data_IF_925208529781
#
_entry.id   IF_925208529781
#
_cell.length_a   1.000
_cell.length_b   1.000
_cell.length_c   1.000
_cell.angle_alpha   90.00
_cell.angle_beta   90.00
_cell.angle_gamma   90.00
#
_symmetry.space_group_name_H-M   'P 1'
#
loop_
_entity.id
_entity.type
_entity.pdbx_description
1 polymer ?
#
# COMPACT_ATOMS: atom_id res chain seq x y z
N UNK A 1 14.33 -18.22 11.97
CA UNK A 1 12.92 -18.28 12.47
C UNK A 1 13.11 -17.04 13.55
N UNK A 2 12.60 -15.50 13.75
CA UNK A 2 12.47 -14.90 14.87
C UNK A 2 11.48 -14.96 15.74
N UNK A 3 11.93 -14.83 16.93
CA UNK A 3 10.15 -15.44 17.87
C UNK A 3 10.33 -13.78 18.67
N UNK A 4 8.94 -13.44 19.12
CA UNK A 4 8.66 -12.67 20.03
C UNK A 4 7.80 -12.95 20.74
N UNK A 5 7.52 -12.99 22.10
CA UNK A 5 6.95 -13.16 23.29
C UNK A 5 5.73 -12.24 23.37
N UNK A 6 4.62 -12.39 23.36
CA UNK A 6 3.55 -11.86 23.87
C UNK A 6 2.70 -12.09 25.38
N UNK A 7 2.53 -11.05 25.48
CA UNK A 7 2.07 -10.92 27.16
C UNK A 7 0.56 -11.74 27.11
N UNK A 8 -0.33 -11.36 26.69
CA UNK A 8 -1.69 -11.83 26.66
C UNK A 8 -1.84 -13.46 26.01
N UNK A 9 -2.62 -14.03 26.90
CA UNK A 9 -3.31 -15.49 26.57
C UNK A 9 -4.23 -14.81 25.83
N UNK A 10 -3.78 -16.02 24.06
CA UNK A 10 -4.89 -15.84 23.30
C UNK A 10 -4.98 -17.21 22.92
N UNK A 11 -5.82 -17.77 23.24
CA UNK A 11 -6.67 -19.31 22.96
C UNK A 11 -6.17 -20.21 21.59
N UNK A 12 -6.18 -19.07 20.05
CA UNK A 12 -5.85 -19.54 18.59
C UNK A 12 -4.48 -19.39 18.76
N UNK A 13 -4.20 -20.49 17.78
CA UNK A 13 -3.29 -20.57 16.45
C UNK A 13 -3.82 -20.08 15.76
N UNK A 14 -3.12 -18.75 15.01
CA UNK A 14 -2.90 -18.49 14.09
C UNK A 14 -1.74 -18.46 12.94
N UNK A 15 -2.31 -18.57 11.88
CA UNK A 15 -1.23 -18.59 10.83
C UNK A 15 -1.10 -17.55 9.58
N UNK A 16 -0.38 -16.22 9.56
CA UNK A 16 -0.52 -15.73 8.57
C UNK A 16 0.48 -15.72 7.50
N UNK A 17 -0.22 -15.47 6.32
CA UNK A 17 0.99 -15.91 4.88
C UNK A 17 1.33 -14.58 4.50
N UNK A 18 1.01 -13.37 4.61
CA UNK A 18 1.49 -12.44 4.11
C UNK A 18 0.84 -12.55 2.71
N UNK A 19 1.38 -11.15 1.87
CA UNK A 19 1.57 -11.06 0.73
C UNK A 19 2.23 -11.44 -0.38
N UNK A 20 2.45 -11.98 -1.85
CA UNK A 20 3.05 -12.28 -2.51
C UNK A 20 4.72 -11.84 -2.89
N UNK A 21 4.36 -10.31 -2.80
CA UNK A 21 5.40 -9.72 -3.45
C UNK A 21 6.79 -9.69 -2.23
N UNK A 22 6.68 -10.14 -1.29
CA UNK A 22 7.68 -9.76 0.18
C UNK A 22 7.05 -11.52 1.03
N UNK A 23 7.54 -12.33 0.18
CA UNK A 23 7.46 -13.77 0.80
C UNK A 23 7.71 -13.76 2.23
N UNK A 24 6.90 -13.86 3.44
CA UNK A 24 6.93 -14.19 4.20
C UNK A 24 5.63 -14.93 5.21
N UNK A 25 5.74 -15.54 5.88
CA UNK A 25 4.50 -16.31 7.06
C UNK A 25 5.35 -15.91 8.62
N UNK A 26 3.95 -15.65 9.40
CA UNK A 26 4.14 -15.75 10.72
C UNK A 26 3.43 -16.73 11.71
N UNK A 27 3.29 -17.27 12.61
CA UNK A 27 2.55 -18.16 13.40
C UNK A 27 2.32 -17.62 14.35
N UNK A 28 1.31 -17.54 14.91
CA UNK A 28 1.36 -17.14 16.75
C UNK A 28 0.62 -18.75 17.37
N UNK A 29 1.54 -18.83 18.20
CA UNK A 29 0.80 -20.17 18.78
C UNK A 29 1.62 -19.67 20.69
N UNK A 30 0.96 -20.15 21.65
CA UNK A 30 1.90 -20.35 22.79
C UNK A 30 1.89 -19.35 23.51
N UNK A 31 1.36 -17.49 23.01
CA UNK A 31 1.62 -16.44 23.36
C UNK A 31 3.34 -16.15 22.53
N UNK A 32 3.69 -16.58 21.55
CA UNK A 32 4.48 -16.27 20.74
C UNK A 32 4.53 -16.22 19.30
N UNK A 33 4.85 -15.02 18.72
CA UNK A 33 4.78 -14.53 17.55
C UNK A 33 6.18 -15.56 16.95
N UNK A 34 6.04 -16.30 16.06
CA UNK A 34 7.48 -16.61 15.01
C UNK A 34 7.11 -16.34 13.56
N UNK A 35 8.47 -15.51 13.32
CA UNK A 35 8.52 -14.93 12.13
C UNK A 35 9.28 -15.63 11.07
N UNK A 36 8.81 -15.96 9.95
CA UNK A 36 9.90 -16.55 8.93
C UNK A 36 10.75 -15.66 8.58
N UNK A 37 11.54 -16.25 7.69
CA UNK A 37 13.15 -15.85 7.10
C UNK A 37 12.03 -14.85 6.07
N UNK A 38 12.40 -14.20 5.36
CA UNK A 38 11.99 -13.38 4.02
C UNK A 38 12.53 -14.54 2.69
N UNK A 39 11.57 -14.99 1.79
CA UNK A 39 11.74 -15.62 0.86
C UNK A 39 11.59 -14.68 -0.73
N UNK A 40 11.55 -13.58 -0.55
CA UNK A 40 11.83 -12.95 -1.36
C UNK A 40 10.33 -13.29 -2.47
N UNK A 41 10.37 -12.73 -3.53
CA UNK A 41 8.86 -12.39 -4.75
C UNK A 41 8.68 -14.19 -4.77
N UNK A 42 7.15 -14.11 -4.48
CA UNK A 42 7.14 -15.08 -4.48
C UNK A 42 5.93 -15.81 -5.57
N UNK A 43 6.11 -14.57 -6.62
CA UNK A 43 5.49 -15.70 -8.22
C UNK A 43 7.08 -15.93 -8.73
N UNK A 44 8.18 -15.81 -8.52
CA UNK A 44 9.41 -16.53 -8.44
C UNK A 44 8.99 -18.08 -8.07
N UNK A 45 9.02 -19.31 -8.80
CA UNK A 45 8.63 -20.51 -8.80
C UNK A 45 9.78 -21.33 -7.29
N UNK A 46 11.04 -20.96 -7.08
CA UNK A 46 11.93 -21.41 -6.65
C UNK A 46 11.42 -20.91 -5.08
N UNK A 47 11.40 -19.29 -5.19
CA UNK A 47 11.55 -18.53 -3.67
C UNK A 47 9.58 -19.50 -2.76
N UNK A 48 8.62 -19.73 -4.24
CA UNK A 48 7.27 -20.33 -3.33
C UNK A 48 7.70 -21.43 -2.89
N UNK A 49 8.70 -22.41 -3.67
CA UNK A 49 8.68 -23.82 -3.24
C UNK A 49 9.61 -23.96 -1.84
N UNK A 50 10.46 -22.68 -1.42
CA UNK A 50 11.21 -22.85 -0.24
C UNK A 50 10.39 -22.14 0.92
N UNK A 51 9.31 -21.22 0.49
CA UNK A 51 8.02 -20.68 1.15
C UNK A 51 7.51 -22.15 1.37
N UNK A 52 6.91 -22.56 0.61
CA UNK A 52 6.11 -23.79 0.74
C UNK A 52 6.38 -24.84 1.76
N UNK A 53 8.16 -24.91 1.44
CA UNK A 53 8.66 -26.01 2.54
C UNK A 53 8.68 -25.44 3.53
N UNK A 54 9.00 -24.69 4.14
CA UNK A 54 9.11 -24.20 5.46
C UNK A 54 8.23 -23.86 6.41
N UNK A 55 7.52 -23.56 5.68
CA UNK A 55 5.46 -23.47 6.17
C UNK A 55 5.33 -24.81 6.32
N UNK A 56 5.51 -26.58 5.50
CA UNK A 56 5.16 -27.86 5.86
C UNK A 56 5.32 -28.28 6.98
N UNK A 57 7.26 -28.11 7.21
CA UNK A 57 8.04 -28.75 8.23
C UNK A 57 7.45 -27.61 9.69
N UNK A 58 6.94 -26.04 9.18
CA UNK A 58 6.22 -25.99 10.89
C UNK A 58 4.83 -26.69 11.11
N UNK A 59 3.99 -26.60 10.06
CA UNK A 59 3.12 -27.24 10.21
C UNK A 59 2.56 -28.60 10.74
N UNK A 60 3.34 -29.34 9.82
CA UNK A 60 3.48 -30.85 10.39
C UNK A 60 4.64 -31.49 10.97
N UNK A 61 5.86 -30.75 11.12
CA UNK A 61 6.92 -31.35 12.37
C UNK A 61 6.58 -30.84 13.27
N UNK A 62 6.42 -29.84 13.60
CA UNK A 62 5.67 -29.15 14.73
C UNK A 62 4.98 -29.25 15.66
N UNK A 63 4.16 -30.13 14.75
CA UNK A 63 2.48 -30.16 15.14
C UNK A 63 1.55 -29.22 15.49
N UNK A 64 1.84 -27.91 15.35
CA UNK A 64 1.26 -26.72 15.00
C UNK A 64 -0.37 -26.96 14.18
N UNK A 65 -1.90 -26.76 14.51
CA UNK A 65 -2.57 -27.12 13.86
C UNK A 65 -3.11 -25.65 14.16
N UNK A 66 -3.70 -24.54 13.10
CA UNK A 66 -4.45 -23.20 13.27
C UNK A 66 -5.72 -23.55 13.23
N UNK A 67 -6.21 -22.39 14.25
CA UNK A 67 -7.26 -22.48 14.41
C UNK A 67 -7.84 -21.11 13.56
N UNK A 68 -6.78 -20.06 12.95
CA UNK A 68 -7.29 -19.17 12.27
C UNK A 68 -6.05 -19.12 11.09
N UNK A 69 -6.68 -18.74 9.97
CA UNK A 69 -5.84 -18.77 8.78
C UNK A 69 -5.72 -17.21 8.30
N UNK A 70 -4.77 -16.49 8.37
CA UNK A 70 -4.70 -14.67 7.64
C UNK A 70 -4.42 -14.94 6.49
N UNK A 71 -4.81 -14.21 5.41
CA UNK A 71 -4.19 -14.06 4.19
C UNK A 71 -4.97 -12.33 3.65
N UNK A 72 -3.72 -12.04 2.50
CA UNK A 72 -4.33 -10.74 1.96
C UNK A 72 -5.47 -10.99 1.64
N UNK A 73 -6.59 -9.53 1.27
CA UNK A 73 -7.19 -9.32 0.51
C UNK A 73 -7.16 -9.77 -0.82
N UNK A 74 -6.37 -9.44 -2.03
CA UNK A 74 -6.41 -9.64 -3.15
C UNK A 74 -7.19 -11.50 -3.51
N UNK A 75 -7.76 -12.18 -4.01
CA UNK A 75 -8.14 -13.12 -4.28
C UNK A 75 -7.30 -14.17 -4.85
N UNK A 76 -6.71 -13.53 -5.83
CA UNK A 76 -5.67 -14.81 -6.96
C UNK A 76 -4.05 -15.20 -6.29
N UNK A 77 -4.41 -13.60 -4.88
CA UNK A 77 -2.16 -14.40 -4.71
C UNK A 77 -1.85 -16.02 -4.21
N UNK A 78 -1.11 -16.17 -4.64
CA UNK A 78 -0.57 -17.40 -4.41
C UNK A 78 -0.62 -18.07 -2.83
N UNK A 79 0.03 -16.93 -2.02
CA UNK A 79 -1.03 -16.91 -0.79
C UNK A 79 -2.42 -17.18 0.07
N UNK A 80 -2.86 -16.45 -0.87
CA UNK A 80 -4.51 -16.27 -0.60
C UNK A 80 -4.90 -17.78 -0.79
N UNK A 81 -4.51 -18.57 -2.57
CA UNK A 81 -4.80 -19.72 -2.26
C UNK A 81 -4.62 -20.74 -1.78
N UNK A 82 -3.03 -21.27 -0.95
CA UNK A 82 -2.68 -21.58 -0.15
C UNK A 82 -3.54 -21.57 1.15
N UNK A 83 -3.61 -20.36 2.13
CA UNK A 83 -4.12 -20.34 2.70
C UNK A 83 -6.00 -20.96 3.22
N UNK A 84 -6.49 -20.65 1.97
CA UNK A 84 -7.76 -20.91 1.30
C UNK A 84 -7.87 -22.84 1.42
N UNK A 85 -6.52 -23.78 0.65
CA UNK A 85 -6.24 -24.90 1.02
C UNK A 85 -6.05 -25.58 2.09
N UNK A 86 -5.29 -24.72 3.13
CA UNK A 86 -4.81 -25.25 4.38
C UNK A 86 -5.91 -24.88 5.28
N UNK A 87 -6.87 -24.20 5.48
CA UNK A 87 -7.83 -23.62 6.07
C UNK A 87 -8.95 -25.08 6.00
N UNK A 88 -9.38 -25.23 4.77
CA UNK A 88 -10.35 -26.64 4.25
C UNK A 88 -9.63 -27.84 5.23
N UNK A 89 -8.41 -28.13 4.99
CA UNK A 89 -7.76 -29.25 5.54
C UNK A 89 -7.81 -28.95 7.06
N UNK A 90 -7.45 -27.98 7.73
CA UNK A 90 -7.50 -28.07 9.17
C UNK A 90 -8.72 -27.49 9.83
N UNK A 91 -10.06 -27.48 8.88
CA UNK A 91 -11.58 -26.51 9.30
C UNK A 91 -11.08 -25.24 10.28
N UNK A 92 -9.90 -24.59 9.74
CA UNK A 92 -9.61 -23.18 10.52
C UNK A 92 -10.08 -22.22 9.34
N UNK A 93 -10.62 -21.49 10.85
CA UNK A 93 -11.24 -20.13 10.48
C UNK A 93 -10.15 -19.45 9.65
N UNK A 94 -11.18 -18.50 8.05
CA UNK A 94 -10.21 -18.46 6.85
C UNK A 94 -10.82 -16.81 7.34
N UNK A 95 -9.73 -15.55 7.42
CA UNK A 95 -9.66 -14.50 7.27
C UNK A 95 -8.90 -13.88 6.63
N UNK A 96 -9.26 -12.93 5.33
CA UNK A 96 -8.89 -11.77 4.45
C UNK A 96 -8.83 -10.90 4.93
N UNK A 97 -7.58 -10.10 5.12
CA UNK A 97 -6.86 -8.89 5.59
C UNK A 97 -7.04 -8.03 4.67
N UNK A 98 -7.02 -7.09 4.73
CA UNK A 98 -6.83 -5.50 3.61
C UNK A 98 -5.04 -5.50 3.60
N UNK A 99 -4.76 -4.99 2.50
CA UNK A 99 -3.13 -5.11 3.12
C UNK A 99 -2.58 -4.06 3.62
N UNK A 100 -3.35 -2.49 3.42
CA UNK A 100 -2.76 -1.74 4.24
C UNK A 100 -2.98 -1.51 5.23
N UNK A 101 -4.50 -2.33 5.74
CA UNK A 101 -4.64 -2.53 7.02
C UNK A 101 -3.26 -3.68 7.82
N UNK A 102 -2.95 -4.45 7.18
CA UNK A 102 -1.88 -4.83 7.56
C UNK A 102 -0.67 -4.48 7.85
N UNK A 103 -0.30 -3.59 7.25
CA UNK A 103 0.88 -2.70 7.02
C UNK A 103 0.51 -1.43 8.24
N UNK A 104 -0.60 -0.92 8.08
CA UNK A 104 -0.93 -0.03 9.80
C UNK A 104 -0.89 -1.39 11.11
N UNK A 105 -1.00 -2.16 11.27
CA UNK A 105 -0.92 -3.15 12.29
C UNK A 105 0.42 -3.74 12.36
N UNK A 106 0.88 -4.09 11.65
CA UNK A 106 2.58 -4.11 11.41
C UNK A 106 3.07 -3.62 12.32
N UNK A 107 3.03 -1.75 11.82
CA UNK A 107 3.99 -0.45 13.00
C UNK A 107 3.13 -0.80 13.76
N UNK A 108 1.85 -1.17 14.18
CA UNK A 108 1.67 -0.92 15.81
C UNK A 108 2.18 -2.31 16.71
N UNK A 109 2.46 -3.21 16.15
CA UNK A 109 2.68 -4.34 16.92
C UNK A 109 4.18 -4.51 16.64
N UNK A 110 4.93 -3.72 16.20
CA UNK A 110 6.55 -3.79 16.61
C UNK A 110 6.85 -2.18 17.38
N UNK A 111 5.82 -1.61 17.41
CA UNK A 111 5.88 -0.59 18.71
C UNK A 111 5.33 -0.72 19.96
N UNK A 112 4.75 -2.12 20.14
CA UNK A 112 3.96 -2.73 21.44
C UNK A 112 5.17 -3.30 21.69
N UNK A 113 5.87 -4.23 20.65
CA UNK A 113 6.88 -5.13 20.78
C UNK A 113 7.91 -4.15 21.78
N UNK A 114 8.64 -2.84 21.47
CA UNK A 114 8.88 -2.27 22.04
C UNK A 114 9.39 -1.63 23.24
N UNK A 115 7.77 -1.24 23.61
CA UNK A 115 7.42 -0.48 24.41
C UNK A 115 7.11 -1.26 25.59
N UNK A 116 8.01 -1.90 25.79
CA UNK A 116 7.54 -3.56 26.93
C UNK A 116 6.60 -3.28 28.26
N UNK A 117 7.29 -1.78 28.45
CA UNK A 117 6.72 -1.55 30.22
C UNK A 117 5.15 -0.97 29.87
N UNK A 118 4.50 -0.45 28.94
CA UNK A 118 3.36 0.27 29.12
C UNK A 118 2.43 -0.02 27.85
N UNK A 119 1.47 -0.80 28.23
CA UNK A 119 0.52 -1.82 26.88
C UNK A 119 -0.01 -0.78 26.79
N UNK A 120 -0.04 0.57 26.40
CA UNK A 120 -0.27 1.51 25.80
C UNK A 120 -0.30 1.50 24.33
N UNK A 121 -1.17 1.85 22.85
CA UNK A 121 -0.98 2.15 21.58
C UNK A 121 -1.08 3.39 21.69
N UNK A 122 0.21 4.38 20.89
CA UNK A 122 0.43 5.41 21.23
C UNK A 122 -0.41 6.02 21.26
N UNK A 123 -0.69 7.23 21.80
CA UNK A 123 -1.22 8.62 22.60
C UNK A 123 -0.24 9.46 21.77
N UNK A 124 -0.33 9.54 20.19
CA UNK A 124 -0.13 10.61 19.40
C UNK A 124 1.77 10.14 19.29
N UNK A 125 2.03 10.27 18.28
CA UNK A 125 3.42 10.69 17.69
C UNK A 125 3.42 12.26 18.60
N UNK A 126 4.24 12.49 19.46
CA UNK A 126 4.75 13.37 19.96
C UNK A 126 5.60 13.55 21.60
N UNK A 127 6.64 13.43 21.90
CA UNK A 127 7.77 14.19 22.65
C UNK A 127 8.01 13.46 24.01
N UNK A 128 9.17 13.15 24.23
CA UNK A 128 10.10 12.83 25.48
C UNK A 128 9.07 12.89 26.99
N UNK A 129 7.67 12.52 26.99
CA UNK A 129 7.43 12.35 28.39
C UNK A 129 6.33 11.28 28.36
N UNK A 130 6.32 10.12 28.92
CA UNK A 130 5.39 8.88 29.27
C UNK A 130 4.14 9.54 29.56
N UNK A 131 3.26 9.82 28.67
CA UNK A 131 1.83 10.08 29.08
C UNK A 131 1.08 9.03 28.61
N UNK A 132 0.48 8.53 29.82
CA UNK A 132 -0.60 6.98 29.95
C UNK A 132 -1.41 6.93 29.39
N UNK A 133 -1.79 7.68 28.37
CA UNK A 133 -2.98 7.71 27.17
C UNK A 133 -2.85 6.41 26.33
N UNK A 134 -4.11 5.37 26.17
CA UNK A 134 -4.37 5.03 24.97
C UNK A 134 -5.18 5.37 23.98
N UNK A 135 -5.27 6.02 22.42
CA UNK A 135 -6.13 6.69 22.01
C UNK A 135 -7.49 5.91 21.76
N UNK A 136 -8.49 6.36 22.05
CA UNK A 136 -9.78 5.74 21.43
C UNK A 136 -10.00 6.16 19.78
N UNK A 137 -9.04 6.80 19.49
CA UNK A 137 -9.15 7.00 17.25
C UNK A 137 -7.30 6.68 17.55
N UNK A 138 -7.13 6.15 16.01
CA UNK A 138 -6.00 6.12 15.88
C UNK A 138 -6.18 6.73 14.22
N UNK A 139 -5.23 6.95 13.92
CA UNK A 139 -4.63 7.53 12.30
C UNK A 139 -3.88 6.82 11.72
N UNK A 140 -3.54 5.42 10.83
CA UNK A 140 -3.08 4.85 9.97
C UNK A 140 -2.99 5.54 8.28
N UNK A 141 -1.93 6.01 8.16
CA UNK A 141 -1.52 6.59 6.66
C UNK A 141 -0.58 5.20 5.90
N UNK A 142 -1.13 4.43 5.09
CA UNK A 142 -0.40 4.09 4.28
C UNK A 142 -0.29 3.89 2.72
N UNK A 143 1.01 4.68 2.58
CA UNK A 143 1.88 4.82 1.41
C UNK A 143 2.99 3.54 0.58
N UNK A 144 1.55 3.03 -0.36
CA UNK A 144 2.37 1.66 -0.94
C UNK A 144 1.94 1.80 -2.89
N UNK A 145 2.99 0.87 -3.01
CA UNK A 145 3.14 0.78 -4.59
C UNK A 145 1.50 0.00 -4.62
N UNK A 146 0.90 -0.91 -4.58
CA UNK A 146 0.39 -1.48 -4.92
C UNK A 146 -0.16 -2.76 -3.82
N UNK A 147 -1.74 -2.81 -3.28
CA UNK A 147 -2.57 -3.27 -2.47
C UNK A 147 -4.39 -3.56 -2.90
N UNK A 148 -4.69 -4.24 -2.93
CA UNK A 148 -5.99 -4.51 -3.42
C UNK A 148 -6.85 -3.70 -2.29
N UNK A 149 -7.79 -3.10 -2.54
CA UNK A 149 -9.11 -2.72 -2.68
C UNK A 149 -10.31 -3.04 -2.13
N UNK A 150 -11.23 -2.78 -0.95
CA UNK A 150 -12.33 -3.26 -0.91
C UNK A 150 -13.49 -2.92 -1.65
N UNK A 151 -12.88 -2.01 -3.06
CA UNK A 151 -14.07 -1.13 -4.02
C UNK A 151 -13.31 -2.36 -4.73
N UNK A 152 -12.32 -3.29 -5.27
CA UNK A 152 -11.74 -3.88 -6.16
C UNK A 152 -10.73 -3.08 -7.06
N UNK A 153 -10.42 -1.88 -6.48
CA UNK A 153 -9.07 -0.87 -7.52
C UNK A 153 -7.83 -1.02 -6.37
N UNK A 154 -6.93 -0.46 -6.97
CA UNK A 154 -5.87 -0.42 -6.79
C UNK A 154 -5.05 0.56 -5.06
N UNK A 155 -5.03 0.55 -4.57
CA UNK A 155 -4.93 1.55 -2.95
C UNK A 155 -3.62 1.70 -3.45
N UNK A 156 -2.72 2.40 -2.83
CA UNK A 156 -1.48 2.96 -2.14
C UNK A 156 -1.17 4.56 -1.48
N UNK A 157 -2.59 4.83 -1.37
CA UNK A 157 -2.48 6.37 -0.77
C UNK A 157 -2.98 6.86 0.14
N UNK A 158 -3.13 5.58 1.34
CA UNK A 158 -4.70 5.81 1.77
C UNK A 158 -4.03 6.44 3.05
N UNK A 159 -5.50 6.62 3.90
CA UNK A 159 -5.81 7.22 5.37
C UNK A 159 -6.80 6.44 6.19
N UNK A 160 -6.92 5.75 7.34
CA UNK A 160 -7.34 5.45 7.80
C UNK A 160 -7.82 5.80 9.36
N UNK A 161 -9.11 6.04 9.67
CA UNK A 161 -9.70 6.58 11.15
C UNK A 161 -9.73 4.80 11.58
N UNK A 162 -9.45 4.34 12.48
CA UNK A 162 -9.04 3.07 13.82
C UNK A 162 -9.71 3.37 14.75
N UNK A 163 -11.27 3.02 15.53
CA UNK A 163 -11.54 3.19 16.33
C UNK A 163 -11.55 2.72 17.60
N UNK A 164 -11.18 2.51 18.57
CA UNK A 164 -10.97 1.42 19.70
C UNK A 164 -12.63 2.00 20.49
N UNK A 165 -13.44 1.43 20.21
CA UNK A 165 -14.34 1.25 21.09
C UNK A 165 -14.36 -0.40 21.72
N UNK A 166 -13.83 -0.46 22.09
CA UNK A 166 -13.63 -1.37 23.28
C UNK A 166 -13.20 -2.76 22.15
N UNK A 167 -11.64 -3.05 22.47
CA UNK A 167 -11.25 -4.51 22.69
C UNK A 167 -11.67 -5.09 23.66
N UNK A 168 -13.18 -4.69 24.12
CA UNK A 168 -13.53 -5.61 25.82
C UNK A 168 -14.54 -6.88 25.28
N UNK A 169 -13.50 -7.69 25.25
CA UNK A 169 -14.12 -8.99 25.63
C UNK A 169 -15.34 -9.18 26.91
N UNK A 170 -16.78 -8.60 25.90
CA UNK A 170 -18.14 -8.58 26.32
C UNK A 170 -18.90 -8.66 25.62
N UNK A 171 -19.67 -9.95 26.20
CA UNK A 171 -20.70 -10.62 24.91
C UNK A 171 -21.76 -10.00 24.70
N UNK A 172 -22.07 -9.84 23.22
CA UNK A 172 -22.98 -9.38 22.58
C UNK A 172 -23.23 -8.25 21.83
N UNK A 173 -22.50 -7.85 20.57
CA UNK A 173 -22.99 -6.86 20.06
C UNK A 173 -23.16 -7.48 18.37
N UNK A 174 -23.98 -7.93 17.85
CA UNK A 174 -24.79 -8.31 16.54
C UNK A 174 -24.77 -7.06 15.68
N UNK A 175 -23.41 -6.87 15.01
CA UNK A 175 -23.05 -5.86 13.82
C UNK A 175 -21.86 -5.48 13.91
N UNK A 176 -21.06 -5.79 12.97
CA UNK A 176 -19.46 -5.48 13.48
C UNK A 176 -19.25 -4.35 11.80
N UNK A 177 -19.54 -3.36 11.87
CA UNK A 177 -19.57 -2.32 10.89
C UNK A 177 -18.01 -1.93 11.57
N UNK A 178 -17.24 -1.77 10.65
CA UNK A 178 -15.62 -2.07 10.99
C UNK A 178 -15.00 -0.69 11.68
N UNK A 179 -14.54 -1.35 12.72
CA UNK A 179 -13.38 -0.47 13.59
C UNK A 179 -12.13 0.13 12.73
N UNK A 180 -12.43 0.50 11.54
CA UNK A 180 -11.51 0.76 10.31
C UNK A 180 -11.89 1.07 9.55
N UNK A 181 -11.54 2.27 9.36
CA UNK A 181 -12.70 3.11 8.43
C UNK A 181 -11.38 4.08 6.76
N UNK A 182 -11.61 3.64 6.35
CA UNK A 182 -11.25 4.71 4.99
C UNK A 182 -11.77 6.22 5.04
N UNK A 183 -11.05 7.21 5.53
CA UNK A 183 -11.24 8.46 5.62
C UNK A 183 -10.81 9.04 4.34
N UNK A 184 -10.01 8.95 3.47
CA UNK A 184 -9.01 9.76 2.68
C UNK A 184 -8.23 8.88 1.83
N UNK A 185 -7.68 9.48 0.44
CA UNK A 185 -6.92 8.72 -0.14
C UNK A 185 -6.56 10.28 -1.38
N UNK A 186 -5.23 9.58 -2.06
CA UNK A 186 -4.82 9.98 -3.33
C UNK A 186 -5.88 10.25 -4.38
N UNK A 187 -5.82 11.08 -5.35
CA UNK A 187 -6.77 10.98 -6.04
C UNK A 187 -6.52 9.69 -7.12
N UNK A 188 -7.39 8.84 -7.68
CA UNK A 188 -7.30 7.80 -8.46
C UNK A 188 -7.26 8.51 -9.95
N UNK A 189 -6.19 8.01 -10.02
CA UNK A 189 -5.39 7.65 -11.56
C UNK A 189 -5.80 6.24 -12.29
N UNK A 190 -5.81 6.26 -13.55
CA UNK A 190 -5.88 4.96 -14.28
C UNK A 190 -5.05 4.41 -14.46
N UNK A 191 -4.30 3.33 -14.43
CA UNK A 191 -3.33 2.02 -14.86
C UNK A 191 -3.62 1.16 -16.27
N UNK A 192 -3.14 2.80 -17.66
CA UNK A 192 -3.41 2.11 -18.72
C UNK A 192 -3.00 0.91 -19.09
N UNK A 193 -3.50 -0.66 -19.12
CA UNK A 193 -3.10 -1.57 -19.33
C UNK A 193 -2.56 -2.01 -18.40
N UNK A 194 -3.25 -2.10 -16.99
CA UNK A 194 -2.45 -2.85 -15.81
C UNK A 194 -0.97 -2.53 -15.18
N UNK A 195 -0.84 -3.98 -15.17
CA UNK A 195 0.60 -4.28 -14.66
C UNK A 195 1.47 -3.70 -15.29
N UNK A 196 1.57 -3.65 -16.67
CA UNK A 196 2.37 -2.53 -17.86
C UNK A 196 2.80 -1.14 -17.72
N UNK A 197 1.67 -0.81 -16.84
CA UNK A 197 2.16 0.68 -16.56
C UNK A 197 2.83 1.02 -15.06
N UNK A 198 2.71 -0.67 -14.67
CA UNK A 198 4.23 -0.90 -13.54
C UNK A 198 4.94 -0.69 -13.88
N UNK A 199 5.49 -1.01 -15.01
CA UNK A 199 6.69 -1.79 -16.24
C UNK A 199 7.04 -0.24 -16.76
N UNK A 200 5.80 0.33 -17.40
CA UNK A 200 6.25 1.39 -18.08
C UNK A 200 5.31 2.64 -17.55
N UNK A 201 6.28 3.56 -16.86
CA UNK A 201 5.36 4.74 -16.30
C UNK A 201 5.32 5.61 -17.32
N UNK A 202 5.77 5.71 -18.11
CA UNK A 202 5.07 6.78 -19.41
C UNK A 202 3.66 6.33 -19.36
N UNK A 203 3.19 5.01 -19.21
CA UNK A 203 1.29 4.92 -19.42
C UNK A 203 0.86 5.81 -18.43
N UNK A 204 1.51 5.92 -17.42
CA UNK A 204 0.66 6.58 -16.29
C UNK A 204 0.98 7.93 -16.37
N UNK A 205 1.75 9.06 -17.28
CA UNK A 205 1.94 10.01 -17.85
C UNK A 205 1.10 10.40 -18.72
N UNK A 206 0.38 9.00 -19.63
CA UNK A 206 -0.52 9.44 -20.59
C UNK A 206 -1.95 9.94 -20.04
N UNK A 207 -2.14 8.39 -18.83
CA UNK A 207 -3.46 8.71 -18.20
C UNK A 207 -3.35 10.02 -17.19
N UNK A 208 -2.76 10.17 -16.60
CA UNK A 208 -2.70 11.71 -15.51
C UNK A 208 -2.53 12.70 -16.80
N UNK A 209 -1.69 12.68 -17.53
CA UNK A 209 -2.09 14.55 -18.62
C UNK A 209 -3.41 14.41 -19.03
N UNK A 210 -3.79 13.90 -19.95
CA UNK A 210 -4.92 13.41 -20.89
C UNK A 210 -5.98 14.08 -19.93
N UNK A 211 -5.86 14.30 -18.46
CA UNK A 211 -7.05 14.47 -17.88
C UNK A 211 -6.86 16.16 -17.86
N UNK A 212 -6.08 17.14 -18.40
CA UNK A 212 -6.11 18.52 -18.73
C UNK A 212 -5.67 18.80 -19.78
N UNK A 213 -4.94 17.94 -20.87
CA UNK A 213 -3.93 18.57 -21.43
C UNK A 213 -4.76 18.06 -22.90
N UNK A 214 -4.73 18.95 -23.96
CA UNK A 214 -5.55 18.02 -25.44
C UNK A 214 -4.45 16.45 -25.66
N UNK A 215 -4.87 15.82 -26.60
CA UNK A 215 -3.84 14.57 -27.20
C UNK A 215 -2.61 15.16 -27.71
N UNK A 216 -2.67 15.92 -28.75
CA UNK A 216 -1.39 16.52 -29.39
C UNK A 216 -0.30 16.54 -28.23
N UNK A 217 -0.88 17.19 -27.12
CA UNK A 217 0.44 18.21 -26.19
C UNK A 217 0.35 16.59 -25.32
N UNK A 218 -0.05 15.89 -24.95
CA UNK A 218 0.17 14.70 -24.08
C UNK A 218 1.09 13.68 -24.68
N UNK A 219 0.91 13.83 -26.28
CA UNK A 219 1.91 13.30 -27.24
C UNK A 219 3.49 13.39 -27.02
N UNK A 220 3.35 14.98 -26.83
CA UNK A 220 5.27 15.63 -26.42
C UNK A 220 5.49 15.04 -25.78
N UNK A 221 4.76 14.71 -24.10
CA UNK A 221 5.47 14.10 -23.66
C UNK A 221 6.23 12.54 -23.05
N UNK A 222 5.60 11.59 -24.06
CA UNK A 222 5.36 10.37 -24.03
C UNK A 222 6.14 10.29 -25.51
N UNK A 223 6.39 10.92 -26.71
CA UNK A 223 7.21 10.46 -28.25
C UNK A 223 7.69 10.05 -28.13
N UNK A 224 9.14 10.11 -27.15
CA UNK A 224 10.71 9.65 -26.94
C UNK A 224 10.59 7.94 -26.72
N UNK A 225 9.30 7.54 -26.32
CA UNK A 225 9.15 6.10 -25.76
C UNK A 225 7.98 5.29 -26.29
N UNK A 226 7.11 6.01 -27.53
CA UNK A 226 5.74 5.72 -28.26
C UNK A 226 6.27 6.63 -29.76
N UNK A 227 6.05 5.33 -30.81
CA UNK A 227 5.15 5.87 -31.93
C UNK A 227 4.05 6.67 -31.93
N UNK A 228 4.21 7.03 -32.88
CA UNK A 228 2.41 7.63 -32.83
C UNK A 228 1.34 6.91 -33.04
N UNK A 229 1.93 5.84 -33.66
CA UNK A 229 0.77 4.77 -33.57
C UNK A 229 0.38 3.90 -32.57
N UNK A 230 1.74 3.72 -31.68
CA UNK A 230 1.35 3.09 -30.28
C UNK A 230 0.56 4.17 -29.41
N UNK A 231 1.16 5.12 -28.82
CA UNK A 231 0.48 6.64 -28.46
C UNK A 231 -1.23 6.48 -29.14
N UNK A 232 -1.40 6.38 -30.19
CA UNK A 232 -2.87 6.30 -30.52
C UNK A 232 -3.81 5.09 -30.10
N UNK A 233 -2.84 3.86 -30.24
CA UNK A 233 -3.56 2.74 -29.45
C UNK A 233 -3.58 2.50 -27.93
N UNK A 234 -2.62 3.30 -27.87
CA UNK A 234 -2.94 3.51 -25.88
C UNK A 234 -3.67 4.72 -25.36
N UNK A 235 -3.77 5.90 -26.33
CA UNK A 235 -4.85 6.83 -26.10
C UNK A 235 -6.09 6.45 -26.21
N UNK A 236 -6.96 5.34 -27.51
CA UNK A 236 -7.94 4.98 -27.84
C UNK A 236 -8.05 3.67 -26.52
N UNK A 237 -7.06 3.22 -25.88
CA UNK A 237 -7.31 2.13 -25.10
C UNK A 237 -7.86 2.98 -23.54
N UNK A 238 -7.25 3.92 -23.34
CA UNK A 238 -7.60 5.08 -22.03
C UNK A 238 -8.89 5.71 -22.47
N UNK A 239 -9.18 5.84 -23.53
CA UNK A 239 -11.13 6.36 -23.93
C UNK A 239 -11.69 5.39 -24.08
N UNK A 240 -11.48 4.34 -24.53
CA UNK A 240 -12.47 3.44 -24.04
C UNK A 240 -12.42 2.53 -22.73
N UNK A 241 -11.42 3.17 -21.74
CA UNK A 241 -11.36 2.27 -20.63
C UNK A 241 -11.48 1.44 -20.27
N UNK A 242 -10.81 0.47 -21.40
CA UNK A 242 -10.37 -1.19 -21.86
C UNK A 242 -9.20 -1.29 -21.53
N UNK A 243 -8.77 -2.33 -20.32
CA UNK A 243 -7.83 -3.03 -19.66
C UNK A 243 -7.28 -1.87 -18.84
N UNK A 244 -8.45 -0.93 -18.15
CA UNK A 244 -7.64 0.83 -17.34
C UNK A 244 -8.53 -0.17 -15.84
N UNK A 245 -7.33 0.07 -14.79
CA UNK A 245 -7.83 -0.39 -13.03
C UNK A 245 -7.50 1.08 -12.95
N UNK A 246 -8.18 1.69 -11.93
CA UNK A 246 -7.98 2.47 -11.06
C UNK A 246 -6.90 2.32 -9.87
N UNK A 247 -6.77 3.66 -9.39
CA UNK A 247 -5.55 3.13 -8.39
C UNK A 247 -5.10 4.79 -7.88
N UNK A 248 -5.14 4.55 -6.71
CA UNK A 248 -5.02 5.80 -5.77
C UNK A 248 -3.10 5.47 -4.96
N UNK A 249 -2.64 4.64 -5.82
CA UNK A 249 -1.22 4.21 -5.28
C UNK A 249 -0.09 5.48 -5.23
N UNK A 250 0.66 5.57 -3.59
CA UNK A 250 1.47 6.71 -4.05
C UNK A 250 2.84 5.90 -4.80
N UNK A 251 3.14 5.00 -4.99
CA UNK A 251 4.35 4.32 -5.91
C UNK A 251 4.24 4.73 -7.37
N UNK A 252 2.74 4.51 -7.80
CA UNK A 252 2.89 4.98 -9.10
C UNK A 252 2.22 6.30 -9.49
N UNK A 253 2.18 7.13 -8.48
CA UNK A 253 2.49 8.66 -8.62
C UNK A 253 3.88 9.05 -8.59
N UNK A 254 4.34 8.43 -7.91
CA UNK A 254 5.84 8.76 -7.79
C UNK A 254 6.68 8.48 -9.10
N UNK A 255 6.35 6.86 -9.39
CA UNK A 255 7.02 6.15 -10.73
C UNK A 255 7.14 7.53 -11.99
N UNK A 256 5.36 7.98 -12.35
CA UNK A 256 5.58 8.93 -12.74
C UNK A 256 5.80 10.38 -12.72
N UNK A 257 6.07 10.48 -11.78
CA UNK A 257 7.39 12.11 -11.47
C UNK A 257 8.69 11.45 -11.67
N UNK A 258 8.98 10.86 -11.39
CA UNK A 258 10.35 10.34 -11.59
C UNK A 258 10.53 10.42 -13.42
N UNK A 259 9.53 9.55 -14.02
CA UNK A 259 9.78 9.71 -15.32
C UNK A 259 9.64 11.32 -16.01
N UNK A 260 8.74 12.08 -15.30
CA UNK A 260 7.98 13.11 -16.17
C UNK A 260 9.92 14.40 -15.80
N UNK A 261 10.43 13.83 -14.73
CA UNK A 261 11.44 14.95 -14.22
C UNK A 261 12.76 14.13 -15.37
N UNK A 262 12.34 13.09 -15.46
CA UNK A 262 13.57 12.64 -15.56
C UNK A 262 15.00 11.87 -15.50
N UNK A 263 14.30 11.38 -14.08
CA UNK A 263 15.20 10.74 -13.51
C UNK A 263 15.49 9.12 -13.83
N UNK A 264 14.04 8.56 -14.28
CA UNK A 264 13.72 7.29 -14.83
C UNK A 264 13.68 6.94 -16.44
N UNK A 265 14.27 5.88 -16.66
CA UNK A 265 13.34 5.57 -18.05
C UNK A 265 11.94 5.02 -18.55
N UNK A 266 11.88 4.53 -19.34
CA UNK A 266 10.10 4.08 -19.65
C UNK A 266 10.39 2.32 -19.30
N UNK A 267 11.24 1.80 -18.75
CA UNK A 267 11.50 0.41 -18.55
C UNK A 267 12.07 0.62 -16.93
N UNK A 268 11.12 -0.12 -15.79
CA UNK A 268 11.42 -0.20 -14.61
C UNK A 268 12.27 -1.80 -14.46
N UNK A 269 13.82 -1.39 -14.39
CA UNK A 269 14.68 -2.89 -14.38
C UNK A 269 14.74 -3.06 -13.12
N UNK A 270 13.93 -2.60 -11.83
CA UNK A 270 14.01 -3.41 -10.41
C UNK A 270 12.62 -2.83 -9.85
N UNK A 271 12.22 -3.74 -8.52
CA UNK A 271 10.91 -3.00 -8.17
C UNK A 271 10.86 -1.90 -7.38
N UNK A 272 12.12 -0.98 -7.20
CA UNK A 272 11.70 0.03 -6.60
C UNK A 272 12.53 1.45 -7.65
N UNK A 273 13.14 1.02 -8.45
CA UNK A 273 14.08 1.95 -9.57
C UNK A 273 13.48 3.75 -9.53
N UNK A 274 11.99 3.69 -10.12
CA UNK A 274 11.95 4.92 -10.09
C UNK A 274 12.12 6.07 -8.96
N UNK A 275 11.36 5.39 -7.85
CA UNK A 275 11.39 6.22 -6.95
C UNK A 275 13.00 5.68 -6.09
N UNK A 276 13.59 5.10 -6.12
CA UNK A 276 14.80 5.33 -5.50
C UNK A 276 15.78 6.56 -5.83
N UNK A 277 15.83 6.22 -7.55
CA UNK A 277 16.50 7.72 -8.36
C UNK A 277 15.64 9.19 -8.34
N UNK A 278 14.04 9.13 -8.04
CA UNK A 278 13.52 10.30 -7.75
C UNK A 278 14.21 10.56 -6.23
N UNK A 279 14.14 9.81 -4.88
CA UNK A 279 14.51 9.74 -3.92
C UNK A 279 15.89 10.70 -3.65
N UNK A 280 16.51 9.72 -4.20
CA UNK A 280 18.36 10.32 -4.23
C UNK A 280 18.48 11.25 -5.13
N UNK A 281 17.93 11.55 -5.99
CA UNK A 281 18.33 13.17 -6.88
C UNK A 281 17.07 14.14 -6.03
N UNK A 282 16.60 14.23 -5.14
CA UNK A 282 15.42 15.32 -4.22
C UNK A 282 16.31 16.08 -3.59
N UNK A 283 16.35 17.42 -3.87
CA UNK A 283 17.09 18.35 -2.59
C UNK A 283 15.89 19.30 -1.89
N UNK A 284 16.20 20.59 -1.82
CA UNK A 284 15.07 21.28 -1.06
C UNK A 284 13.84 22.17 -2.07
N UNK A 285 12.51 21.26 -1.62
CA UNK A 285 11.27 21.66 -2.00
C UNK A 285 10.99 23.11 -2.37
N UNK A 286 10.32 23.41 -3.33
CA UNK A 286 9.53 24.82 -3.67
C UNK A 286 8.39 24.59 -2.34
N UNK A 287 7.98 25.84 -2.27
CA UNK A 287 6.95 25.82 -1.55
C UNK A 287 5.45 26.72 -1.38
N UNK A 288 5.44 26.94 -3.08
CA UNK A 288 4.40 27.64 -3.80
C UNK A 288 3.02 26.93 -4.37
N UNK A 289 3.42 25.31 -4.08
CA UNK A 289 2.79 24.95 -4.21
C UNK A 289 1.91 24.38 -3.59
N UNK A 290 0.55 24.73 -3.37
CA UNK A 290 -0.63 24.31 -2.05
C UNK A 290 -1.73 23.47 -2.34
N UNK A 291 -1.48 22.32 -1.19
CA UNK A 291 -2.43 21.86 -0.76
C UNK A 291 -3.66 21.59 -1.76
N UNK A 292 -4.67 20.36 -2.07
CA UNK A 292 -5.31 20.38 -2.73
C UNK A 292 -6.29 19.18 -2.41
N UNK A 293 -6.96 19.11 -1.35
CA UNK A 293 -7.92 18.46 -0.63
C UNK A 293 -9.85 18.51 -0.45
N UNK A 294 -10.36 17.77 -1.44
CA UNK A 294 -11.42 17.76 -2.03
C UNK A 294 -12.00 16.79 -0.99
N UNK A 295 -13.15 17.46 -0.24
CA UNK A 295 -13.86 16.84 0.84
C UNK A 295 -15.14 16.29 0.04
N UNK A 296 -15.57 14.68 -0.29
CA UNK A 296 -17.07 14.38 -1.01
C UNK A 296 -18.16 15.11 0.42
N UNK A 297 -18.64 15.46 -0.07
CA UNK A 297 -20.08 16.12 0.27
C UNK A 297 -20.74 14.68 1.04
N UNK A 298 -20.69 13.85 0.35
CA UNK A 298 -21.52 12.91 1.18
C UNK A 298 -21.37 11.38 1.56
N UNK A 299 -19.65 11.67 2.16
CA UNK A 299 -19.13 10.72 2.33
C UNK A 299 -17.69 11.30 3.59
N UNK A 300 -17.16 10.69 4.86
CA UNK A 300 -16.01 11.89 5.28
C UNK A 300 -15.17 11.26 4.32
N UNK A 301 -14.77 11.55 3.35
CA UNK A 301 -14.09 11.00 2.25
C UNK A 301 -13.12 11.96 2.13
N UNK A 302 -12.00 12.09 2.24
CA UNK A 302 -10.75 13.53 1.67
C UNK A 302 -10.01 12.60 0.37
N UNK A 303 -9.90 14.02 -0.62
CA UNK A 303 -9.28 13.11 -1.61
C UNK A 303 -8.12 14.13 -1.74
N UNK A 304 -6.82 13.99 -1.87
CA UNK A 304 -5.67 14.60 -2.06
C UNK A 304 -5.30 14.55 -3.80
N UNK A 305 -5.67 16.02 -4.45
CA UNK A 305 -5.88 16.07 -5.59
C UNK A 305 -4.11 15.65 -6.82
N UNK A 306 -3.97 14.65 -7.13
CA UNK A 306 -2.53 14.19 -7.37
C UNK A 306 -2.67 15.19 -9.29
N UNK A 307 -4.08 15.46 -9.67
CA UNK A 307 -3.52 16.25 -11.11
C UNK A 307 -3.30 17.59 -10.92
N UNK A 308 -3.64 18.14 -9.25
CA UNK A 308 -2.75 19.79 -9.29
C UNK A 308 -1.28 19.54 -9.43
N UNK A 309 -0.72 18.50 -8.72
CA UNK A 309 0.53 18.61 -8.72
C UNK A 309 1.26 18.16 -9.90
N UNK A 310 0.15 16.85 -10.90
CA UNK A 310 0.87 17.40 -12.31
C UNK A 310 1.14 18.56 -12.98
N UNK A 311 -0.37 19.23 -12.61
CA UNK A 311 -0.44 20.74 -13.72
C UNK A 311 0.63 21.62 -13.10
N UNK A 312 1.07 21.63 -11.67
CA UNK A 312 1.95 22.43 -11.36
C UNK A 312 3.42 22.18 -12.10
N UNK A 313 4.15 20.51 -11.95
CA UNK A 313 5.26 19.73 -12.45
C UNK A 313 5.11 20.86 -14.21
N UNK A 314 4.16 20.67 -14.63
CA UNK A 314 4.21 20.73 -16.22
C UNK A 314 4.94 21.85 -16.20
N UNK A 315 3.50 22.81 -15.55
CA UNK A 315 4.05 24.61 -15.85
C UNK A 315 5.22 24.94 -15.30
N UNK A 316 6.23 24.68 -14.36
CA UNK A 316 7.59 24.92 -13.55
C UNK A 316 8.40 23.72 -14.36
N UNK A 317 8.70 23.30 -15.49
CA UNK A 317 8.99 22.05 -15.79
C UNK A 317 10.98 22.73 -16.63
N UNK A 318 10.56 23.88 -16.52
CA UNK A 318 12.47 24.79 -16.52
C UNK A 318 12.32 25.37 -15.67
N UNK A 319 12.44 25.27 -14.48
CA UNK A 319 12.93 25.39 -13.18
C UNK A 319 14.26 23.84 -12.67
N UNK A 320 14.53 23.96 -11.71
CA UNK A 320 15.15 22.78 -11.05
C UNK A 320 14.66 21.46 -10.57
N UNK A 321 14.95 20.35 -11.77
CA UNK A 321 13.91 19.16 -11.31
C UNK A 321 14.35 18.62 -10.20
N UNK A 322 15.28 18.81 -9.64
CA UNK A 322 15.90 18.04 -8.20
C UNK A 322 15.21 18.93 -7.02
N UNK A 323 14.42 19.99 -7.03
CA UNK A 323 13.95 20.64 -6.45
C UNK A 323 12.51 20.55 -6.41
N UNK A 324 12.16 20.23 -7.85
CA UNK A 324 10.54 19.76 -8.49
C UNK A 324 10.04 18.29 -7.24
N UNK A 325 11.19 17.41 -8.03
CA UNK A 325 11.07 15.82 -7.05
C UNK A 325 10.83 16.27 -5.46
N UNK A 326 11.71 16.75 -4.76
CA UNK A 326 11.40 17.40 -3.31
C UNK A 326 9.97 17.30 -3.04
N UNK A 327 9.34 19.06 -4.03
CA UNK A 327 8.18 19.38 -3.78
C UNK A 327 7.35 18.22 -4.09
N UNK A 328 7.41 17.45 -5.03
CA UNK A 328 6.36 16.33 -5.24
C UNK A 328 5.95 15.68 -4.05
N UNK A 329 7.40 14.71 -3.79
CA UNK A 329 6.99 14.13 -2.32
C UNK A 329 6.68 15.01 -0.98
N UNK A 330 6.57 16.15 -0.96
CA UNK A 330 6.03 17.08 -0.32
C UNK A 330 4.90 16.84 -0.32
N UNK A 331 4.11 17.52 -1.51
CA UNK A 331 2.87 17.48 -1.14
C UNK A 331 2.01 16.05 -1.12
N UNK A 332 2.64 15.21 -1.11
CA UNK A 332 2.23 13.44 -0.79
C UNK A 332 1.90 13.44 0.29
N UNK A 333 3.16 14.12 0.81
CA UNK A 333 3.30 13.39 2.55
C UNK A 333 2.59 13.98 3.35
N UNK A 334 2.90 15.94 2.86
CA UNK A 334 2.14 16.46 3.72
C UNK A 334 0.45 16.52 3.64
N UNK A 335 0.18 16.56 2.56
CA UNK A 335 -1.50 16.39 1.88
C UNK A 335 -1.96 14.88 2.48
N UNK A 336 -1.65 13.78 2.55
CA UNK A 336 -2.22 12.97 3.17
C UNK A 336 -1.69 13.26 4.75
N UNK A 337 -1.22 13.53 5.47
CA UNK A 337 -0.86 13.77 6.96
C UNK A 337 -2.18 15.30 6.95
N UNK A 338 -2.34 16.23 6.23
CA UNK A 338 -3.72 17.06 6.94
C UNK A 338 -5.25 16.28 6.27
N UNK A 339 -5.00 15.24 5.74
CA UNK A 339 -6.37 14.31 5.79
C UNK A 339 -6.28 13.57 6.84
#
# INVERSE_FOLDING_TARGET
MQIFKFTHNAPKNILALGAESAGNFCVFAENRIYFSQDFGDLLIDENYRKFKSELNKFIKKGGFQPDVILTDLHPEMKTTLLGKEISKKYKAEFIQIQHHHAHIFSAIGEYLLQNKSSHKLPATCLTSRQVNYQPDILYGLAMDGTGFGEDEKIWGGEVFRITNEKLQISDQIQNPKSKIRRIGHLENQILLGGELAIREPARMIISILSKFLPKKEVYVFVKKYYSRNEFELLYNQLEQNFNCVETSSTGRILDAVSLLLGFCGNERKYKHEPIDLLEKNSTTPYTDLKLNIIKKSVTTNYKLQTTKLFKYLIKNMTKDRHRLAATAQLYLAQGLYEI
#
